data_IF_781586908355
#
_entry.id   IF_781586908355
#
_cell.length_a   1.000
_cell.length_b   1.000
_cell.length_c   1.000
_cell.angle_alpha   90.00
_cell.angle_beta   90.00
_cell.angle_gamma   90.00
#
_symmetry.space_group_name_H-M   'P 1'
#
loop_
_entity.id
_entity.type
_entity.pdbx_description
1 polymer ?
#
# COMPACT_ATOMS: atom_id res chain seq x y z
N UNK A 1 32.00 5.90 41.70
CA UNK A 1 31.44 6.91 42.01
C UNK A 1 31.58 7.35 40.66
N UNK A 2 31.05 7.59 39.51
CA UNK A 2 29.60 7.75 39.51
C UNK A 2 29.31 7.09 37.90
N UNK A 3 28.68 6.43 37.64
CA UNK A 3 27.61 6.51 36.37
C UNK A 3 26.68 8.17 36.12
N UNK A 4 26.43 7.93 35.23
CA UNK A 4 24.81 8.89 34.37
C UNK A 4 25.59 10.24 33.72
N UNK A 5 25.94 10.47 32.88
CA UNK A 5 24.73 11.03 31.95
C UNK A 5 24.72 11.14 30.38
N UNK A 6 24.47 10.23 29.19
CA UNK A 6 24.38 9.89 28.35
C UNK A 6 22.81 9.32 27.70
N UNK A 7 22.30 10.05 28.61
CA UNK A 7 20.58 10.30 28.35
C UNK A 7 19.48 11.56 28.07
N UNK A 8 19.93 12.56 27.78
CA UNK A 8 19.51 13.37 27.69
C UNK A 8 19.63 14.07 26.25
N UNK A 9 19.24 13.76 25.23
CA UNK A 9 19.15 14.28 23.69
C UNK A 9 17.57 13.91 23.33
N UNK A 10 16.66 13.49 24.19
CA UNK A 10 15.03 13.00 23.06
C UNK A 10 14.13 13.46 24.51
N UNK A 11 14.34 14.63 24.41
CA UNK A 11 13.37 15.25 24.67
C UNK A 11 13.40 16.87 24.66
N UNK A 12 12.70 18.06 23.63
CA UNK A 12 11.26 17.80 23.51
C UNK A 12 11.14 18.31 22.19
N UNK A 13 11.11 17.80 20.74
CA UNK A 13 10.43 17.93 19.70
C UNK A 13 8.94 18.53 19.96
N UNK A 14 8.46 19.53 20.75
CA UNK A 14 7.26 19.33 20.71
C UNK A 14 6.48 19.90 19.58
N UNK A 15 6.03 19.12 18.75
CA UNK A 15 5.52 19.25 17.75
C UNK A 15 4.27 19.99 17.82
N UNK A 16 4.27 21.05 17.47
CA UNK A 16 3.55 22.09 17.49
C UNK A 16 3.12 21.77 16.49
N UNK A 17 1.36 21.27 16.23
CA UNK A 17 0.14 21.42 15.65
C UNK A 17 -0.09 22.80 15.26
N UNK A 18 -0.01 23.42 14.25
CA UNK A 18 -0.83 24.45 14.45
C UNK A 18 -2.38 24.65 15.02
N UNK A 19 -2.28 24.97 16.13
CA UNK A 19 -3.76 25.42 16.45
C UNK A 19 -4.44 26.16 15.53
N UNK A 20 -5.22 25.35 15.03
CA UNK A 20 -6.60 26.32 14.31
C UNK A 20 -6.82 26.71 14.57
N UNK A 21 -6.78 28.37 14.21
CA UNK A 21 -7.62 29.05 14.81
C UNK A 21 -9.54 29.00 14.74
N UNK A 22 -9.72 29.35 15.62
CA UNK A 22 -11.27 28.98 16.18
C UNK A 22 -11.83 30.09 15.55
N UNK A 23 -11.90 30.32 14.13
CA UNK A 23 -13.16 31.07 13.49
C UNK A 23 -14.08 31.00 13.68
N UNK A 24 -15.14 32.16 14.12
CA UNK A 24 -16.43 31.27 14.63
C UNK A 24 -17.50 31.27 13.07
N UNK A 25 -16.77 30.42 12.67
CA UNK A 25 -17.38 29.88 11.00
C UNK A 25 -18.92 29.07 11.56
N UNK A 26 -19.63 29.87 12.80
CA UNK A 26 -21.23 28.71 13.02
C UNK A 26 -21.81 29.43 12.56
N UNK A 27 -21.93 30.22 11.77
CA UNK A 27 -23.15 30.86 10.73
C UNK A 27 -23.89 30.14 9.27
N UNK A 28 -22.68 29.56 8.75
CA UNK A 28 -23.10 28.59 7.88
C UNK A 28 -22.41 26.67 7.36
N UNK A 29 -23.03 26.16 8.54
CA UNK A 29 -23.10 24.97 8.09
C UNK A 29 -23.36 24.77 6.91
N UNK A 30 -22.56 23.94 6.04
CA UNK A 30 -22.79 23.98 4.36
C UNK A 30 -24.11 23.25 4.11
N UNK A 31 -24.72 22.80 5.20
CA UNK A 31 -26.00 22.23 5.16
C UNK A 31 -27.51 23.27 4.80
N UNK A 32 -26.82 24.64 5.96
CA UNK A 32 -27.97 25.20 6.38
C UNK A 32 -28.28 26.06 5.15
N UNK A 33 -27.26 26.60 3.96
CA UNK A 33 -27.41 26.96 2.58
C UNK A 33 -28.15 27.08 1.94
N UNK A 34 -28.67 25.90 1.16
CA UNK A 34 -29.50 25.33 0.89
C UNK A 34 -30.84 25.46 1.12
N UNK A 35 -30.92 25.16 2.34
CA UNK A 35 -32.20 25.17 3.24
C UNK A 35 -32.96 26.67 3.37
N UNK A 36 -31.80 27.80 4.03
CA UNK A 36 -32.30 29.00 3.87
C UNK A 36 -32.58 29.78 2.34
N UNK A 37 -31.78 29.09 1.32
CA UNK A 37 -32.27 29.60 0.13
C UNK A 37 -33.34 29.21 -0.30
N UNK A 38 -33.54 28.03 -0.36
CA UNK A 38 -35.63 27.32 -0.45
C UNK A 38 -36.39 28.17 0.11
N UNK A 39 -36.15 28.09 1.56
CA UNK A 39 -37.10 29.09 2.48
C UNK A 39 -37.05 30.27 1.75
N UNK A 40 -35.65 31.12 1.33
CA UNK A 40 -36.40 32.87 0.66
C UNK A 40 -36.89 32.73 -0.20
N UNK A 41 -36.34 31.86 -1.24
CA UNK A 41 -37.04 31.87 -2.24
C UNK A 41 -38.79 31.69 -2.21
N UNK A 42 -39.14 30.98 -1.48
CA UNK A 42 -40.46 30.28 -1.15
C UNK A 42 -41.33 32.03 -0.48
N UNK A 43 -40.30 32.81 0.33
CA UNK A 43 -40.90 33.67 0.96
C UNK A 43 -41.17 34.83 0.24
N UNK A 44 -39.87 35.03 -1.04
CA UNK A 44 -39.85 35.80 -2.15
C UNK A 44 -41.31 35.95 -2.78
N UNK A 45 -41.50 35.20 -2.74
CA UNK A 45 -42.61 34.57 -3.96
C UNK A 45 -43.88 35.39 -3.07
N UNK A 46 -44.32 35.13 -2.45
CA UNK A 46 -45.53 36.01 -1.48
C UNK A 46 -45.09 37.38 -2.09
N UNK A 47 -44.25 38.18 -2.18
CA UNK A 47 -44.19 39.99 -2.76
C UNK A 47 -44.31 39.81 -4.05
N UNK A 48 -44.56 38.84 -5.00
CA UNK A 48 -44.32 38.61 -6.15
C UNK A 48 -45.71 39.03 -6.41
N UNK A 49 -45.85 39.72 -7.66
CA UNK A 49 -47.16 39.89 -8.61
C UNK A 49 -47.42 39.25 -10.11
N UNK A 50 -48.73 38.46 -10.23
CA UNK A 50 -49.21 37.77 -11.41
C UNK A 50 -48.27 38.13 -12.78
N UNK A 51 -48.00 37.47 -13.64
CA UNK A 51 -47.95 36.20 -13.69
C UNK A 51 -47.25 35.02 -12.61
N UNK A 52 -45.66 35.99 -12.44
CA UNK A 52 -44.82 34.96 -11.91
C UNK A 52 -44.78 34.62 -10.77
N UNK A 53 -45.91 34.99 -9.57
CA UNK A 53 -46.39 34.24 -8.83
C UNK A 53 -46.62 32.78 -8.37
N UNK A 54 -47.39 32.15 -9.34
CA UNK A 54 -47.63 30.76 -9.23
C UNK A 54 -46.05 29.95 -9.52
N UNK A 55 -45.74 30.10 -10.56
CA UNK A 55 -44.46 29.18 -11.35
C UNK A 55 -43.49 29.34 -9.88
N UNK A 56 -42.86 30.81 -9.17
CA UNK A 56 -42.23 30.74 -8.36
C UNK A 56 -42.41 29.96 -6.91
N UNK A 57 -43.77 30.38 -6.39
CA UNK A 57 -44.28 29.42 -5.30
C UNK A 57 -43.73 27.97 -5.35
N UNK A 58 -44.55 27.31 -6.61
CA UNK A 58 -44.24 26.26 -6.70
C UNK A 58 -42.84 25.53 -6.86
N UNK A 59 -41.73 26.37 -7.31
CA UNK A 59 -40.31 26.14 -7.24
C UNK A 59 -39.95 25.93 -6.08
N UNK A 60 -40.05 27.16 -5.16
CA UNK A 60 -40.10 27.34 -3.65
C UNK A 60 -40.23 26.21 -3.29
N UNK A 61 -41.48 25.82 -3.06
CA UNK A 61 -41.70 24.91 -2.04
C UNK A 61 -41.32 22.97 -2.49
N UNK A 62 -41.35 22.89 -3.97
CA UNK A 62 -40.61 21.82 -4.08
C UNK A 62 -38.89 22.08 -4.04
N UNK A 63 -38.22 23.45 -3.64
CA UNK A 63 -36.90 23.40 -3.59
C UNK A 63 -36.91 23.11 -2.00
N UNK A 64 -37.92 23.72 -0.91
CA UNK A 64 -38.00 23.54 -0.07
C UNK A 64 -38.40 22.18 0.86
N UNK A 65 -39.05 21.52 0.08
CA UNK A 65 -39.55 20.30 0.60
C UNK A 65 -37.61 18.81 0.42
N UNK A 66 -37.73 19.41 -0.53
CA UNK A 66 -36.31 18.91 -1.66
C UNK A 66 -35.21 19.17 -0.62
N UNK A 67 -35.51 19.88 -0.23
CA UNK A 67 -34.10 20.48 1.13
C UNK A 67 -34.40 19.82 2.14
N UNK A 68 -35.38 19.90 2.79
CA UNK A 68 -35.97 18.98 3.89
C UNK A 68 -35.30 17.69 3.70
N UNK A 69 -35.90 17.00 3.01
CA UNK A 69 -35.89 15.60 2.48
C UNK A 69 -34.29 15.01 2.31
N UNK A 70 -33.59 16.20 1.82
CA UNK A 70 -32.11 15.45 1.72
C UNK A 70 -31.40 15.75 3.22
N UNK A 71 -31.92 16.79 3.91
CA UNK A 71 -31.09 16.84 5.15
C UNK A 71 -32.08 15.53 5.96
N UNK A 72 -32.73 15.12 5.67
CA UNK A 72 -33.09 13.59 6.71
C UNK A 72 -32.45 12.43 5.54
N UNK A 73 -32.78 12.32 5.00
CA UNK A 73 -31.86 11.49 4.24
C UNK A 73 -30.62 11.47 4.81
N UNK A 74 -29.92 12.70 4.38
CA UNK A 74 -28.73 12.14 5.43
C UNK A 74 -28.50 11.71 6.79
N UNK A 75 -29.35 12.66 7.66
CA UNK A 75 -29.20 12.23 8.53
C UNK A 75 -29.93 10.95 9.20
N UNK A 76 -30.56 9.79 8.19
CA UNK A 76 -30.91 8.58 8.22
C UNK A 76 -29.91 7.38 7.48
N UNK A 77 -28.78 8.73 7.44
CA UNK A 77 -27.78 7.73 7.07
C UNK A 77 -27.02 6.82 7.84
N UNK A 78 -27.47 7.89 8.91
CA UNK A 78 -26.26 7.49 10.22
C UNK A 78 -26.91 7.58 11.40
N UNK A 79 -27.75 8.14 11.26
CA UNK A 79 -28.70 7.91 12.92
C UNK A 79 -29.94 6.87 12.54
N UNK A 80 -30.22 6.61 13.35
CA UNK A 80 -31.78 5.55 13.17
C UNK A 80 -32.80 6.81 13.99
N UNK A 81 -33.72 6.82 12.52
CA UNK A 81 -34.80 8.08 13.19
C UNK A 81 -36.35 6.96 13.80
N UNK A 82 -36.68 7.54 14.53
CA UNK A 82 -38.37 6.16 15.17
C UNK A 82 -39.16 6.68 14.42
N UNK A 83 -39.88 5.49 13.44
CA UNK A 83 -40.89 5.11 12.72
C UNK A 83 -40.72 5.34 11.35
N UNK A 84 -39.15 5.65 10.96
CA UNK A 84 -39.00 5.63 9.92
C UNK A 84 -37.51 4.36 9.25
N UNK A 85 -38.81 3.24 8.60
CA UNK A 85 -37.97 1.96 8.17
C UNK A 85 -36.73 2.91 6.88
N UNK A 86 -35.57 1.55 7.46
CA UNK A 86 -34.74 2.53 6.55
C UNK A 86 -33.55 3.21 7.17
N UNK A 87 -33.77 3.60 8.24
CA UNK A 87 -32.94 4.45 8.90
C UNK A 87 -31.63 4.03 10.20
N UNK A 88 -30.60 4.65 10.14
CA UNK A 88 -29.31 4.03 10.46
C UNK A 88 -28.70 3.04 9.52
N UNK A 89 -29.21 2.96 8.01
CA UNK A 89 -28.51 2.40 6.83
C UNK A 89 -26.82 1.90 7.03
N UNK A 90 -25.94 2.79 7.14
CA UNK A 90 -24.57 2.78 7.57
C UNK A 90 -24.44 2.10 8.72
N UNK A 91 -24.90 2.74 9.98
CA UNK A 91 -23.99 1.46 10.78
C UNK A 91 -25.09 0.18 10.69
N UNK A 92 -26.10 -0.01 10.17
CA UNK A 92 -26.72 -1.41 9.78
C UNK A 92 -25.82 -1.86 9.12
N UNK A 93 -24.98 -2.18 7.98
CA UNK A 93 -24.40 -2.42 6.73
C UNK A 93 -22.83 -2.40 7.11
N UNK A 94 -22.30 -1.85 8.16
CA UNK A 94 -20.57 -1.28 8.39
C UNK A 94 -19.62 -2.23 8.33
N UNK A 95 -20.00 -3.49 8.84
CA UNK A 95 -19.27 -4.71 8.61
C UNK A 95 -19.11 -4.95 6.60
N UNK A 96 -20.40 -5.09 6.55
CA UNK A 96 -20.47 -5.39 4.97
C UNK A 96 -19.94 -4.36 4.13
N UNK A 97 -19.88 -2.85 4.53
CA UNK A 97 -19.45 -1.55 3.68
C UNK A 97 -17.97 -2.02 4.59
N UNK A 98 -17.61 -2.49 4.96
CA UNK A 98 -16.08 -2.44 5.25
C UNK A 98 -15.35 -3.64 4.58
N UNK A 99 -15.95 -4.72 4.74
CA UNK A 99 -15.37 -6.08 3.75
C UNK A 99 -15.43 -5.49 2.05
N UNK A 100 -16.52 -4.98 1.72
CA UNK A 100 -16.18 -4.57 0.34
C UNK A 100 -15.67 -3.47 -0.23
N UNK A 101 -15.15 -2.50 0.69
CA UNK A 101 -13.82 -1.35 0.63
C UNK A 101 -12.66 -2.61 0.48
N UNK A 102 -12.49 -3.36 1.62
CA UNK A 102 -11.38 -4.62 2.22
C UNK A 102 -11.25 -5.43 0.56
N UNK A 103 -12.29 -6.11 -0.31
CA UNK A 103 -12.17 -6.81 -1.30
C UNK A 103 -11.74 -5.62 -1.97
N UNK A 104 -12.36 -4.65 -2.61
CA UNK A 104 -11.85 -3.55 -3.37
C UNK A 104 -10.27 -3.11 -3.46
N UNK A 105 -10.51 -2.63 -2.11
CA UNK A 105 -8.58 -2.51 -2.38
C UNK A 105 -7.65 -3.58 -2.78
N UNK A 106 -8.18 -4.71 -2.19
CA UNK A 106 -7.41 -5.48 -2.36
C UNK A 106 -7.28 -6.54 -3.59
N UNK A 107 -9.01 -6.34 -4.02
CA UNK A 107 -8.52 -7.03 -5.68
C UNK A 107 -8.56 -5.79 -6.89
N UNK A 108 -8.88 -4.80 -6.26
CA UNK A 108 -9.06 -3.70 -7.77
C UNK A 108 -8.02 -2.61 -7.64
N UNK A 109 -7.22 -2.55 -6.65
CA UNK A 109 -6.25 -1.27 -6.29
C UNK A 109 -4.82 -2.57 -5.93
N UNK A 110 -4.82 -3.56 -5.23
CA UNK A 110 -3.60 -4.42 -4.99
C UNK A 110 -3.76 -5.81 -6.13
N UNK A 111 -4.57 -5.23 -7.31
CA UNK A 111 -4.55 -6.94 -7.71
C UNK A 111 -2.54 -7.28 -8.32
N UNK A 112 -2.97 -8.59 -8.98
CA UNK A 112 -1.23 -8.73 -9.09
C UNK A 112 -1.06 -7.80 -10.30
N UNK A 113 -1.92 -7.78 -11.55
CA UNK A 113 -1.95 -6.86 -12.54
C UNK A 113 -1.32 -5.59 -12.36
N UNK A 114 -2.12 -5.43 -11.21
CA UNK A 114 -1.96 -3.11 -11.41
C UNK A 114 -0.77 -3.43 -10.41
N UNK A 115 -0.16 -4.10 -9.06
CA UNK A 115 1.40 -3.94 -8.37
C UNK A 115 2.09 -4.32 -9.20
N UNK A 116 2.34 -5.31 -10.46
CA UNK A 116 3.10 -5.58 -11.45
C UNK A 116 3.13 -4.03 -12.41
N UNK A 117 2.30 -3.46 -12.50
CA UNK A 117 1.86 -2.50 -13.93
C UNK A 117 2.49 -1.39 -13.19
N UNK A 118 2.70 -1.34 -11.40
CA UNK A 118 2.88 -0.17 -10.92
C UNK A 118 4.25 -0.08 -10.80
N UNK A 119 5.10 -1.27 -9.94
CA UNK A 119 6.40 -1.63 -10.15
C UNK A 119 7.28 -1.92 -11.96
N UNK A 120 6.23 -2.15 -12.78
CA UNK A 120 6.91 -2.21 -13.75
C UNK A 120 7.21 -0.72 -14.62
N UNK A 121 6.04 0.14 -13.77
CA UNK A 121 5.98 1.86 -14.57
C UNK A 121 7.27 2.58 -13.38
N UNK A 122 7.19 2.35 -12.08
CA UNK A 122 8.60 3.11 -11.58
C UNK A 122 9.91 2.41 -11.70
N UNK A 123 9.94 1.64 -12.27
CA UNK A 123 11.60 0.88 -12.62
C UNK A 123 12.04 1.18 -13.91
N UNK A 124 10.96 1.59 -14.67
CA UNK A 124 11.35 1.53 -16.03
C UNK A 124 11.76 0.73 -17.15
N UNK A 125 11.03 0.22 -17.33
CA UNK A 125 11.91 -1.30 -17.90
C UNK A 125 12.60 -2.44 -17.43
N UNK A 126 11.90 -3.77 -16.93
CA UNK A 126 12.52 -4.92 -17.92
C UNK A 126 11.32 -5.88 -17.77
N UNK A 127 11.43 -6.86 -18.61
CA UNK A 127 11.19 -7.94 -19.16
C UNK A 127 12.10 -8.99 -18.75
N UNK A 128 13.29 -8.32 -18.38
CA UNK A 128 14.63 -9.13 -18.31
C UNK A 128 14.84 -8.77 -16.37
N UNK A 129 14.76 -10.29 -16.06
CA UNK A 129 15.21 -10.59 -14.38
C UNK A 129 16.14 -9.78 -14.31
N UNK A 130 15.90 -9.30 -12.67
CA UNK A 130 17.23 -8.17 -12.45
C UNK A 130 18.65 -9.10 -12.38
N UNK A 131 19.72 -8.59 -13.33
CA UNK A 131 20.83 -9.10 -13.05
C UNK A 131 21.50 -9.73 -11.45
N UNK A 132 21.24 -11.19 -11.93
CA UNK A 132 22.23 -11.80 -10.85
C UNK A 132 23.37 -12.22 -10.52
N UNK A 133 24.52 -11.47 -11.80
CA UNK A 133 25.62 -11.00 -11.37
C UNK A 133 26.08 -10.45 -9.90
N UNK A 134 25.40 -9.59 -9.78
CA UNK A 134 25.84 -8.84 -8.53
C UNK A 134 25.78 -9.87 -6.89
N UNK A 135 24.89 -10.69 -7.49
CA UNK A 135 24.57 -11.90 -5.90
C UNK A 135 25.66 -12.57 -6.50
N UNK A 136 25.63 -13.28 -7.44
CA UNK A 136 26.35 -14.55 -7.53
C UNK A 136 28.20 -14.08 -7.41
N UNK A 137 28.43 -12.88 -7.30
CA UNK A 137 29.83 -12.62 -7.43
C UNK A 137 29.95 -12.58 -5.11
N UNK A 138 28.87 -12.53 -4.48
CA UNK A 138 29.21 -12.45 -3.15
C UNK A 138 28.44 -13.51 -2.49
N UNK A 139 28.42 -14.69 -3.26
CA UNK A 139 28.57 -16.05 -2.84
C UNK A 139 29.83 -16.28 -2.66
N UNK A 140 30.14 -17.02 -1.12
CA UNK A 140 31.19 -17.93 -0.44
C UNK A 140 31.11 -19.03 -0.93
N UNK A 141 31.87 -19.80 -1.97
CA UNK A 141 31.58 -20.38 -2.12
C UNK A 141 33.26 -21.49 -1.56
N UNK A 142 33.91 -21.05 -0.82
CA UNK A 142 34.94 -22.31 0.46
C UNK A 142 34.46 -23.21 0.81
N UNK A 143 33.05 -23.25 1.05
CA UNK A 143 32.04 -24.91 1.79
C UNK A 143 32.60 -25.72 0.52
N UNK A 144 31.90 -25.18 -0.39
CA UNK A 144 31.35 -26.22 -1.57
C UNK A 144 32.69 -26.68 -2.33
N UNK A 145 33.91 -25.99 -2.21
CA UNK A 145 35.11 -26.74 -2.41
C UNK A 145 35.96 -27.45 -1.27
N UNK A 146 35.08 -27.10 0.23
CA UNK A 146 35.78 -27.78 1.06
C UNK A 146 35.13 -28.92 1.22
N UNK A 147 33.82 -29.08 0.97
CA UNK A 147 32.63 -30.07 0.64
C UNK A 147 33.54 -31.09 -0.26
N UNK A 148 33.69 -30.77 -1.72
CA UNK A 148 34.35 -31.75 -2.74
C UNK A 148 35.89 -32.31 -2.03
N UNK A 149 36.77 -31.56 -1.69
CA UNK A 149 37.73 -32.22 -1.23
C UNK A 149 37.31 -33.36 0.25
N UNK A 150 36.25 -33.03 0.64
CA UNK A 150 36.09 -34.37 1.44
C UNK A 150 35.46 -35.68 0.90
N UNK A 151 33.96 -35.25 -0.24
CA UNK A 151 34.41 -36.02 -0.88
C UNK A 151 35.32 -36.91 -1.75
N UNK A 152 36.01 -36.29 -2.13
CA UNK A 152 37.42 -36.98 -2.79
C UNK A 152 37.91 -37.62 -1.57
N UNK A 153 38.23 -37.57 -0.84
CA UNK A 153 38.85 -37.78 0.54
C UNK A 153 38.81 -39.36 0.71
N UNK A 154 37.00 -39.81 0.98
CA UNK A 154 36.17 -40.13 1.15
C UNK A 154 36.29 -41.60 -0.07
N UNK A 155 36.25 -40.87 -1.01
CA UNK A 155 36.44 -41.71 -2.19
C UNK A 155 37.78 -42.94 -2.89
N UNK A 156 37.27 -43.51 -3.64
CA UNK A 156 38.98 -44.31 -3.89
C UNK A 156 39.50 -43.53 -5.01
N UNK A 157 39.59 -42.42 -5.01
CA UNK A 157 40.82 -41.63 -5.07
C UNK A 157 41.56 -40.95 -4.28
N UNK A 158 41.21 -40.97 -3.07
CA UNK A 158 42.03 -40.51 -1.46
C UNK A 158 43.14 -41.06 -1.11
N UNK A 159 42.65 -42.89 -0.77
CA UNK A 159 44.19 -43.35 -0.88
C UNK A 159 45.30 -43.05 -1.93
N UNK A 160 45.10 -43.18 -3.07
CA UNK A 160 45.57 -42.79 -4.06
C UNK A 160 46.40 -41.71 -4.10
N UNK A 161 45.72 -40.09 -3.81
CA UNK A 161 46.12 -38.81 -3.49
C UNK A 161 46.77 -38.96 -2.65
N UNK A 162 46.67 -39.45 -1.23
CA UNK A 162 47.87 -39.85 -0.22
C UNK A 162 49.06 -40.15 -0.68
N UNK A 163 49.34 -41.04 -1.20
CA UNK A 163 50.16 -41.71 -2.27
C UNK A 163 51.58 -40.63 -2.77
N UNK A 164 50.87 -39.56 -3.32
CA UNK A 164 51.00 -38.50 -3.73
C UNK A 164 51.81 -36.93 -2.53
N UNK A 165 50.75 -36.96 -1.97
CA UNK A 165 51.18 -35.55 -0.54
C UNK A 165 49.89 -35.14 0.04
N UNK A 166 48.56 -35.82 -0.26
CA UNK A 166 47.50 -35.84 0.09
C UNK A 166 46.83 -35.05 -0.58
N UNK A 167 45.15 -34.71 0.11
CA UNK A 167 44.00 -33.55 -0.08
C UNK A 167 44.65 -32.36 -0.46
N UNK A 168 46.12 -32.19 0.38
CA UNK A 168 46.68 -30.58 0.28
C UNK A 168 47.12 -30.18 -0.87
N UNK A 169 47.42 -31.11 -1.92
CA UNK A 169 47.96 -30.76 -3.32
C UNK A 169 46.75 -29.83 -3.63
N UNK A 170 45.36 -30.19 -3.50
CA UNK A 170 44.33 -29.64 -4.69
C UNK A 170 44.76 -28.28 -3.78
N UNK A 171 44.85 -27.52 -2.53
CA UNK A 171 44.19 -26.37 -1.95
C UNK A 171 44.65 -25.28 -2.90
N UNK A 172 46.34 -25.26 -3.54
CA UNK A 172 45.84 -24.11 -4.92
C UNK A 172 44.99 -23.99 -5.70
N UNK A 173 44.32 -25.48 -6.13
CA UNK A 173 43.02 -25.19 -7.20
C UNK A 173 41.89 -24.53 -6.54
N UNK A 174 41.75 -24.06 -5.24
CA UNK A 174 40.81 -23.15 -4.57
C UNK A 174 40.03 -21.84 -5.34
N UNK A 175 41.04 -21.14 -5.72
CA UNK A 175 40.71 -19.81 -6.01
C UNK A 175 40.29 -20.15 -7.64
N UNK A 176 40.96 -21.18 -8.05
CA UNK A 176 40.61 -21.26 -10.01
C UNK A 176 39.11 -22.32 -9.78
N UNK A 177 39.07 -22.96 -8.80
CA UNK A 177 37.55 -23.76 -8.59
C UNK A 177 36.48 -22.50 -8.69
N UNK A 178 36.60 -21.58 -7.75
CA UNK A 178 35.50 -20.48 -7.30
C UNK A 178 35.18 -19.26 -8.78
N UNK A 179 36.65 -19.13 -9.47
CA UNK A 179 36.45 -18.16 -10.34
C UNK A 179 35.38 -19.04 -11.66
N UNK A 180 35.59 -20.38 -11.38
CA UNK A 180 34.99 -21.38 -12.74
C UNK A 180 33.58 -21.69 -12.38
N UNK A 181 33.42 -21.42 -11.05
CA UNK A 181 32.22 -21.90 -10.83
C UNK A 181 31.15 -21.17 -10.24
N UNK A 182 31.74 -19.95 -10.27
CA UNK A 182 31.05 -17.95 -10.45
C UNK A 182 31.04 -18.30 -11.68
N UNK A 183 31.19 -18.44 -13.02
CA UNK A 183 31.22 -18.12 -14.33
C UNK A 183 30.46 -19.32 -14.38
N UNK A 184 29.83 -20.85 -14.16
CA UNK A 184 29.71 -21.20 -14.36
C UNK A 184 27.67 -21.19 -13.83
N UNK A 185 28.23 -20.19 -12.30
CA UNK A 185 26.42 -19.87 -12.18
C UNK A 185 25.92 -19.09 -12.90
N UNK A 186 26.98 -17.80 -13.54
CA UNK A 186 26.48 -16.67 -14.23
C UNK A 186 25.96 -17.33 -15.48
N UNK A 187 26.64 -18.33 -16.23
CA UNK A 187 26.11 -18.90 -17.57
C UNK A 187 24.86 -19.69 -17.02
N UNK A 188 24.74 -20.29 -16.21
CA UNK A 188 23.29 -21.00 -15.92
C UNK A 188 22.71 -19.91 -15.83
N UNK A 189 22.19 -18.83 -15.08
CA UNK A 189 21.60 -17.51 -14.28
C UNK A 189 21.19 -16.92 -15.76
N UNK A 190 21.99 -17.24 -17.15
CA UNK A 190 21.70 -16.35 -18.60
C UNK A 190 20.57 -17.66 -19.40
N UNK A 191 20.56 -18.69 -19.12
CA UNK A 191 19.92 -20.04 -19.88
C UNK A 191 18.20 -19.44 -19.63
N UNK A 192 17.48 -19.83 -20.73
CA UNK A 192 15.92 -19.70 -20.46
C UNK A 192 15.52 -21.21 -19.64
N UNK A 193 16.34 -22.24 -18.91
CA UNK A 193 15.77 -23.19 -18.47
C UNK A 193 15.35 -22.56 -16.77
N UNK A 194 16.43 -21.99 -16.40
CA UNK A 194 16.54 -21.05 -15.04
C UNK A 194 15.17 -19.66 -15.51
N UNK A 195 15.21 -18.84 -16.19
CA UNK A 195 13.83 -17.98 -16.81
C UNK A 195 12.83 -18.92 -16.20
N UNK A 196 12.64 -19.97 -16.64
CA UNK A 196 11.42 -20.29 -16.83
C UNK A 196 11.08 -21.43 -15.45
N UNK A 197 12.21 -21.69 -15.07
CA UNK A 197 11.74 -22.25 -13.49
C UNK A 197 11.76 -21.29 -11.99
N UNK A 198 12.25 -20.36 -12.25
CA UNK A 198 11.84 -19.63 -10.71
C UNK A 198 11.04 -18.34 -11.57
#
# INVERSE_FOLDING_TARGET
MEQTSTAESIEDSEEKYPKTSSTPWILCDKRLGTNILAFMVTLSSIWIVDPWKQPLLQTGLFALSGAITNWLAIHMLFERVPGLYGSGIIPLHFEDFKRGIHDLIMNQFFSKEHVERFFMTENGKTEELPDMTPLIQKIDLNPAFDSLLNVIEQSSFGPMLGMVGGIQVLQPMRQPFQEKMQQCLTDISETDAFHRGV
#
